data_IF_193033667325
#
_entry.id   IF_193033667325
#
_cell.length_a   1.000
_cell.length_b   1.000
_cell.length_c   1.000
_cell.angle_alpha   90.00
_cell.angle_beta   90.00
_cell.angle_gamma   90.00
#
_symmetry.space_group_name_H-M   'P 1'
#
loop_
_entity.id
_entity.type
_entity.pdbx_description
1 polymer ?
#
# COMPACT_ATOMS: atom_id res chain seq x y z
N UNK A 1 13.33 28.46 33.83
CA UNK A 1 13.30 29.23 33.18
C UNK A 1 11.96 28.58 32.55
N UNK A 2 10.88 29.75 32.98
CA UNK A 2 9.46 28.87 32.17
C UNK A 2 9.63 29.46 30.65
N UNK A 3 8.75 28.39 30.11
CA UNK A 3 9.04 28.92 28.28
C UNK A 3 7.87 29.64 28.36
N UNK A 4 8.61 31.25 28.01
CA UNK A 4 7.77 32.19 27.92
C UNK A 4 7.78 32.51 26.35
N UNK A 5 6.79 31.51 25.99
CA UNK A 5 6.05 31.73 24.00
C UNK A 5 4.82 32.90 24.50
N UNK A 6 4.98 33.51 23.99
CA UNK A 6 3.39 34.06 23.74
C UNK A 6 2.21 33.18 23.20
N UNK A 7 1.00 33.43 23.50
CA UNK A 7 -0.34 32.84 22.95
C UNK A 7 0.05 32.81 21.22
N UNK A 8 0.56 33.50 20.73
CA UNK A 8 0.53 34.09 19.06
C UNK A 8 1.26 33.43 18.63
N UNK A 9 2.46 33.09 19.44
CA UNK A 9 4.02 31.84 18.85
C UNK A 9 3.21 30.19 18.85
N UNK A 10 2.35 30.40 20.05
CA UNK A 10 1.75 28.81 20.30
C UNK A 10 0.15 28.33 19.26
N UNK A 11 -0.24 29.19 18.97
CA UNK A 11 -0.91 29.10 17.77
C UNK A 11 -0.69 29.23 16.42
N UNK A 12 0.68 30.16 15.95
CA UNK A 12 1.17 29.71 15.23
C UNK A 12 1.71 28.48 14.87
N UNK A 13 2.62 28.11 15.54
CA UNK A 13 2.94 26.33 15.68
C UNK A 13 2.35 25.24 15.60
N UNK A 14 1.16 25.65 16.62
CA UNK A 14 0.02 24.47 16.07
C UNK A 14 -0.61 24.51 14.73
N UNK A 15 -0.63 25.27 14.25
CA UNK A 15 -1.29 25.42 12.67
C UNK A 15 0.40 25.19 11.61
N UNK A 16 1.39 25.06 12.20
CA UNK A 16 2.39 24.58 11.01
C UNK A 16 2.31 22.67 11.56
N UNK A 17 2.37 22.47 12.42
CA UNK A 17 2.09 20.92 13.01
C UNK A 17 1.23 20.43 12.50
N UNK A 18 -0.46 21.19 12.51
CA UNK A 18 -1.80 20.47 11.65
C UNK A 18 -1.50 20.66 10.26
N UNK A 19 -0.63 21.28 9.54
CA UNK A 19 -0.24 21.51 8.40
C UNK A 19 0.40 20.13 8.43
N UNK A 20 1.53 19.91 8.77
CA UNK A 20 2.80 19.08 8.55
C UNK A 20 1.41 17.41 8.59
N UNK A 21 0.81 17.16 10.05
CA UNK A 21 0.28 16.59 9.78
C UNK A 21 -0.88 15.88 8.72
N UNK A 22 -1.50 17.04 8.19
CA UNK A 22 -2.00 16.78 7.49
C UNK A 22 -1.70 16.47 6.22
N UNK A 23 -0.56 16.44 5.80
CA UNK A 23 0.26 15.69 4.62
C UNK A 23 0.58 14.61 4.90
N UNK A 24 1.20 14.22 6.39
CA UNK A 24 1.49 12.89 6.62
C UNK A 24 0.25 11.81 6.51
N UNK A 25 -0.92 12.18 6.89
CA UNK A 25 -1.99 11.56 6.58
C UNK A 25 -2.65 11.55 5.24
N UNK A 26 -2.59 12.24 4.21
CA UNK A 26 -2.63 12.31 3.24
C UNK A 26 -1.77 11.56 2.68
N UNK A 27 -0.45 11.65 2.71
CA UNK A 27 0.45 9.78 2.15
C UNK A 27 0.15 8.74 2.77
N UNK A 28 -0.16 8.54 4.05
CA UNK A 28 -0.50 7.29 4.67
C UNK A 28 -1.49 7.03 3.99
N UNK A 29 -2.76 7.90 3.60
CA UNK A 29 -4.31 7.43 2.94
C UNK A 29 -4.06 6.91 1.85
N UNK A 30 -3.03 7.94 0.88
CA UNK A 30 -2.68 7.28 -0.57
C UNK A 30 -2.10 6.16 0.00
N UNK A 31 -0.83 5.30 0.29
CA UNK A 31 -0.18 4.52 0.43
C UNK A 31 -1.70 3.10 1.06
N UNK A 32 -2.27 3.44 2.17
CA UNK A 32 -3.15 2.64 2.16
C UNK A 32 -4.48 2.50 1.28
N UNK A 33 -4.77 3.72 0.41
CA UNK A 33 -5.60 3.27 -1.00
C UNK A 33 -4.73 2.12 -1.81
N UNK A 34 -3.76 2.57 -2.10
CA UNK A 34 -3.14 1.55 -3.16
C UNK A 34 -2.99 0.05 -2.75
N UNK A 35 -2.55 -0.22 -1.35
CA UNK A 35 -2.77 -1.47 -0.73
C UNK A 35 -4.53 -1.56 -0.82
N UNK A 36 -5.26 -1.10 -0.60
CA UNK A 36 -6.65 -1.53 -0.83
C UNK A 36 -7.00 -1.78 -2.15
N UNK A 37 -6.72 -1.24 -3.03
CA UNK A 37 -6.72 -1.79 -4.58
C UNK A 37 -6.14 -2.62 -4.95
N UNK A 38 -4.85 -3.31 -4.33
CA UNK A 38 -4.10 -4.32 -5.12
C UNK A 38 -5.41 -5.12 -4.39
N UNK A 39 -5.12 -5.29 -2.93
CA UNK A 39 -6.18 -6.19 -2.31
C UNK A 39 -7.36 -6.46 -3.03
N UNK A 40 -7.76 -5.58 -3.41
CA UNK A 40 -9.61 -5.90 -4.44
C UNK A 40 -8.94 -6.48 -5.38
N UNK A 41 -8.39 -6.26 -6.45
CA UNK A 41 -8.01 -6.74 -7.53
C UNK A 41 -7.48 -8.12 -7.52
N UNK A 42 -7.01 -8.71 -6.62
CA UNK A 42 -6.02 -9.78 -6.02
C UNK A 42 -7.51 -10.81 -6.04
N UNK A 43 -8.50 -10.67 -5.28
CA UNK A 43 -9.84 -10.46 -4.80
C UNK A 43 -10.98 -11.20 -6.16
N UNK A 44 -10.98 -10.10 -6.69
CA UNK A 44 -11.62 -10.05 -8.35
C UNK A 44 -11.21 -10.86 -9.09
N UNK A 45 -9.58 -11.58 -9.14
CA UNK A 45 -8.84 -12.21 -9.81
C UNK A 45 -9.00 -13.36 -9.33
N UNK A 46 -8.86 -14.11 -8.11
CA UNK A 46 -9.85 -15.06 -7.69
C UNK A 46 -10.86 -15.29 -7.87
N UNK A 47 -11.81 -14.72 -7.46
CA UNK A 47 -13.40 -14.89 -7.88
C UNK A 47 -13.37 -15.34 -9.24
N UNK A 48 -12.95 -14.70 -10.44
CA UNK A 48 -12.87 -14.70 -11.99
C UNK A 48 -11.92 -16.18 -11.95
N UNK A 49 -11.05 -17.05 -11.27
CA UNK A 49 -10.62 -18.21 -11.39
C UNK A 49 -10.86 -19.23 -10.88
N UNK A 50 -11.07 -19.00 -9.71
CA UNK A 50 -12.51 -19.95 -8.81
C UNK A 50 -13.22 -20.52 -9.79
N UNK A 51 -13.18 -22.20 -9.51
CA UNK A 51 -14.75 -22.86 -9.70
C UNK A 51 -15.46 -22.88 -8.98
N UNK A 52 -16.74 -22.92 -8.88
CA UNK A 52 -17.75 -23.54 -7.95
C UNK A 52 -17.42 -24.73 -6.90
N UNK A 53 -16.17 -25.17 -6.97
CA UNK A 53 -15.74 -26.16 -5.99
C UNK A 53 -14.58 -25.42 -5.11
N UNK A 54 -14.33 -24.98 -5.15
CA UNK A 54 -12.89 -23.62 -4.73
C UNK A 54 -11.75 -24.16 -5.05
N UNK A 55 -11.68 -25.48 -5.82
CA UNK A 55 -10.22 -25.90 -5.94
C UNK A 55 -9.35 -25.56 -7.64
N UNK A 56 -8.58 -25.08 -7.42
CA UNK A 56 -7.78 -24.52 -8.79
C UNK A 56 -7.57 -25.57 -9.69
N UNK A 57 -8.10 -25.82 -11.06
CA UNK A 57 -7.64 -26.80 -11.87
C UNK A 57 -6.31 -27.56 -12.12
N UNK A 58 -6.13 -28.69 -12.20
CA UNK A 58 -4.64 -29.33 -11.97
C UNK A 58 -3.81 -28.66 -13.23
N UNK A 59 -4.60 -28.84 -14.48
CA UNK A 59 -3.75 -28.13 -15.48
C UNK A 59 -2.98 -26.75 -15.36
N UNK A 60 -3.61 -25.66 -14.49
CA UNK A 60 -3.17 -24.87 -14.53
C UNK A 60 -1.62 -24.73 -13.27
N UNK A 61 -1.55 -25.61 -12.47
CA UNK A 61 -1.33 -25.76 -11.52
C UNK A 61 0.63 -26.14 -11.84
N UNK A 62 0.80 -26.51 -13.37
CA UNK A 62 1.86 -26.75 -14.19
C UNK A 62 2.80 -25.25 -14.64
N UNK A 63 2.00 -24.22 -14.95
CA UNK A 63 1.73 -23.10 -15.71
C UNK A 63 1.29 -22.22 -15.06
N UNK A 64 0.97 -22.14 -13.93
CA UNK A 64 0.65 -20.92 -13.13
C UNK A 64 2.14 -20.69 -12.05
N UNK A 65 2.58 -21.50 -11.73
CA UNK A 65 4.13 -21.38 -10.75
C UNK A 65 5.45 -20.72 -11.61
N UNK A 66 5.78 -20.66 -12.73
CA UNK A 66 6.56 -19.83 -13.43
C UNK A 66 5.70 -18.59 -13.58
N UNK A 67 4.95 -18.01 -13.82
CA UNK A 67 4.05 -16.86 -13.66
C UNK A 67 4.29 -16.22 -12.07
N UNK A 68 4.17 -16.94 -11.42
CA UNK A 68 4.20 -16.76 -9.39
C UNK A 68 5.54 -16.20 -9.39
N UNK A 69 6.65 -17.26 -10.03
CA UNK A 69 8.31 -17.19 -9.73
C UNK A 69 9.06 -15.84 -10.44
N UNK A 70 8.16 -15.65 -11.43
CA UNK A 70 8.74 -14.66 -12.84
C UNK A 70 8.35 -13.21 -12.27
N UNK A 71 6.62 -13.00 -11.48
CA UNK A 71 6.01 -12.09 -11.15
C UNK A 71 7.10 -11.67 -9.44
N UNK A 72 7.30 -12.46 -8.90
CA UNK A 72 8.40 -12.23 -7.50
C UNK A 72 9.69 -11.76 -7.84
N UNK A 73 10.38 -12.24 -9.27
CA UNK A 73 11.61 -11.70 -9.85
C UNK A 73 11.72 -10.21 -9.96
N UNK A 74 10.58 -10.30 -10.68
CA UNK A 74 10.29 -8.92 -11.36
C UNK A 74 10.04 -7.63 -10.15
N UNK A 75 9.84 -8.19 -9.21
CA UNK A 75 9.42 -7.14 -8.11
C UNK A 75 10.11 -6.92 -7.43
N UNK A 76 11.14 -8.23 -6.61
CA UNK A 76 12.71 -8.22 -6.46
C UNK A 76 13.81 -7.01 -7.14
N UNK A 77 13.56 -7.40 -8.61
CA UNK A 77 14.53 -6.41 -9.31
C UNK A 77 13.92 -4.79 -9.17
N UNK A 78 12.35 -4.46 -9.47
CA UNK A 78 11.68 -3.19 -9.25
C UNK A 78 12.24 -2.73 -8.21
N UNK A 79 12.32 -3.41 -6.96
CA UNK A 79 12.57 -2.56 -5.53
C UNK A 79 14.32 -2.50 -5.68
N UNK A 80 15.08 -3.08 -6.19
CA UNK A 80 16.52 -3.01 -6.04
C UNK A 80 16.70 -1.55 -7.32
N UNK A 81 15.86 -1.39 -8.44
CA UNK A 81 15.81 0.09 -8.87
C UNK A 81 15.22 1.06 -8.46
N UNK A 82 14.82 1.01 -7.27
CA UNK A 82 14.07 2.15 -6.67
C UNK A 82 15.06 3.16 -5.28
N UNK A 83 16.03 1.83 -5.05
CA UNK A 83 16.34 2.12 -4.04
C UNK A 83 17.93 2.89 -4.61
#
# INVERSE_FOLDING_TARGET
>A
MADTRTPEQIEAEIELQRAQLAGTVDELAAKLDVKSRARQKVADLRDSTTTASGSPRPEVLGAAGSLVAMAVVLLLWRRRRTH
#
